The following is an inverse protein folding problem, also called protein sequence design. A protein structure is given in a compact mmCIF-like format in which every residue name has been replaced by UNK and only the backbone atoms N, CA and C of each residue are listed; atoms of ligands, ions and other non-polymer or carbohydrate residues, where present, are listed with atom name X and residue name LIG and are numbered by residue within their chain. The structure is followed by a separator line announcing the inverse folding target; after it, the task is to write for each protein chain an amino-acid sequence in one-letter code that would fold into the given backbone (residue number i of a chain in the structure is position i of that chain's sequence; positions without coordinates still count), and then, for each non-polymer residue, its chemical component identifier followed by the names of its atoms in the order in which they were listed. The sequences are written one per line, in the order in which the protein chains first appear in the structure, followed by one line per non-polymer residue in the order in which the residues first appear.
data_IF_911894444820
#
_entry.id   IF_911894444820
#
_cell.length_a   1.000
_cell.length_b   1.000
_cell.length_c   1.000
_cell.angle_alpha   90.00
_cell.angle_beta   90.00
_cell.angle_gamma   90.00
#
_symmetry.space_group_name_H-M   'P 1'
#
loop_
_entity.id
_entity.type
_entity.pdbx_description
1 polymer ?
#
# COMPACT_ATOMS: atom_id res chain seq x y z
N UNK A 1 32.92 15.25 -20.32
CA UNK A 1 32.04 14.68 -20.14
C UNK A 1 31.10 14.36 -19.19
N UNK A 2 30.13 15.10 -19.53
CA UNK A 2 28.96 15.34 -17.75
C UNK A 2 27.92 14.42 -18.55
N UNK A 3 27.61 13.63 -17.60
CA UNK A 3 26.47 12.49 -18.01
C UNK A 3 25.36 13.35 -17.25
N UNK A 4 24.71 13.85 -18.15
CA UNK A 4 23.27 14.62 -18.35
C UNK A 4 22.29 13.57 -17.40
N UNK A 5 21.90 13.74 -16.11
CA UNK A 5 21.07 13.11 -15.15
C UNK A 5 20.42 13.69 -16.42
N UNK A 6 18.87 13.22 -16.98
CA UNK A 6 17.95 12.92 -17.06
C UNK A 6 16.88 12.74 -15.83
N UNK A 7 16.42 14.10 -15.50
CA UNK A 7 15.41 14.15 -14.55
C UNK A 7 13.92 13.88 -15.21
N UNK A 8 13.94 12.70 -15.23
CA UNK A 8 12.37 12.29 -15.93
C UNK A 8 11.56 12.98 -15.34
N UNK A 9 10.41 13.43 -15.92
CA UNK A 9 9.49 13.88 -15.24
C UNK A 9 8.52 13.35 -14.33
N UNK A 10 8.82 13.92 -12.85
CA UNK A 10 7.93 13.73 -11.78
C UNK A 10 6.75 14.14 -12.49
N UNK A 11 5.65 13.45 -13.24
CA UNK A 11 4.40 14.50 -13.44
C UNK A 11 3.72 14.24 -11.87
N UNK A 12 4.02 15.40 -11.15
CA UNK A 12 3.61 15.80 -10.30
C UNK A 12 1.83 14.94 -9.91
N UNK A 13 1.00 14.47 -9.62
CA UNK A 13 0.06 14.05 -9.25
C UNK A 13 -0.81 14.84 -8.90
N UNK A 14 -0.80 15.62 -9.97
CA UNK A 14 -1.72 17.00 -8.99
C UNK A 14 -3.54 16.36 -8.95
N UNK A 15 -3.53 16.20 -8.03
CA UNK A 15 -5.10 15.49 -7.38
C UNK A 15 -4.94 14.67 -6.13
N UNK A 16 -5.09 15.17 -4.88
CA UNK A 16 -5.73 14.48 -3.71
C UNK A 16 -4.51 13.63 -3.35
N UNK A 17 -3.56 14.16 -2.44
CA UNK A 17 -2.67 13.64 -1.12
C UNK A 17 -3.95 14.33 -0.30
N UNK A 18 -4.79 13.63 0.01
CA UNK A 18 -5.60 13.74 0.87
C UNK A 18 -5.19 13.61 1.88
N UNK A 19 -5.23 14.32 3.35
CA UNK A 19 -5.16 13.88 4.23
C UNK A 19 -6.29 13.58 5.06
N UNK A 20 -7.00 12.42 5.34
CA UNK A 20 -8.71 12.04 5.78
C UNK A 20 -8.70 12.30 7.04
N UNK A 21 -10.19 12.74 6.69
CA UNK A 21 -11.02 13.32 7.77
C UNK A 21 -11.66 11.96 8.68
N UNK A 22 -11.35 11.40 9.34
CA UNK A 22 -11.58 9.83 9.78
C UNK A 22 -13.12 10.57 10.50
N UNK A 23 -14.63 10.15 9.88
CA UNK A 23 -15.45 10.26 10.52
C UNK A 23 -16.33 9.28 11.30
N UNK A 24 -16.96 9.63 12.48
CA UNK A 24 -17.15 9.15 14.04
C UNK A 24 -17.90 7.91 14.31
N UNK A 25 -18.25 7.42 13.04
CA UNK A 25 -19.23 6.23 12.70
C UNK A 25 -19.32 4.76 12.79
N UNK A 26 -18.05 4.62 12.95
CA UNK A 26 -17.26 2.86 12.95
C UNK A 26 -16.69 2.56 13.58
N UNK A 27 -16.71 3.41 14.90
CA UNK A 27 -15.94 3.06 16.52
C UNK A 27 -16.66 1.68 16.99
N UNK A 28 -15.46 1.14 17.39
CA UNK A 28 -15.33 -0.32 18.53
C UNK A 28 -15.60 0.42 19.58
N UNK A 29 -16.45 -0.08 20.96
CA UNK A 29 -16.75 0.22 21.82
C UNK A 29 -15.31 0.12 22.91
N UNK A 30 -14.64 0.90 23.31
CA UNK A 30 -13.65 1.36 24.42
C UNK A 30 -13.50 0.93 25.72
N UNK A 31 -13.10 -0.27 25.65
CA UNK A 31 -12.47 -1.50 26.48
C UNK A 31 -11.14 -1.96 26.53
N UNK A 32 -10.65 -1.06 25.53
CA UNK A 32 -8.93 -2.11 25.30
C UNK A 32 -7.83 -0.85 26.36
N UNK A 33 -7.03 -1.52 26.98
CA UNK A 33 -5.57 -0.80 27.02
C UNK A 33 -4.13 -0.82 25.85
N UNK A 34 -4.98 -1.01 24.66
CA UNK A 34 -4.33 -1.21 24.05
C UNK A 34 -4.72 -0.26 22.46
N UNK A 35 -4.08 -0.42 21.40
CA UNK A 35 -4.75 0.81 20.17
C UNK A 35 -5.19 -0.41 19.06
N UNK A 36 -6.25 -0.19 18.36
CA UNK A 36 -6.59 -1.32 17.59
C UNK A 36 -6.13 0.07 15.73
N UNK A 37 -5.23 -1.39 15.34
CA UNK A 37 -4.92 -1.02 13.90
C UNK A 37 -5.95 -1.85 12.56
N UNK A 38 -6.69 -0.55 12.11
CA UNK A 38 -7.39 -0.87 11.01
C UNK A 38 -6.59 -0.60 9.77
N UNK A 39 -6.50 -2.23 8.67
CA UNK A 39 -5.54 -1.92 7.87
C UNK A 39 -7.33 -2.41 6.42
N UNK A 40 -7.34 -1.85 5.83
CA UNK A 40 -8.48 -1.84 4.39
C UNK A 40 -7.49 -1.75 3.12
N UNK A 41 -7.98 -2.97 2.68
CA UNK A 41 -7.77 -4.12 1.16
C UNK A 41 -8.18 -3.48 0.07
N UNK A 42 -7.58 -3.32 -1.27
CA UNK A 42 -8.56 -2.95 -2.19
C UNK A 42 -9.35 -3.63 -2.83
N UNK A 43 -10.24 -3.34 -3.52
CA UNK A 43 -11.41 -3.55 -3.59
C UNK A 43 -11.12 -4.88 -5.16
N UNK A 44 -12.30 -6.33 -4.79
CA UNK A 44 -12.79 -7.18 -5.29
C UNK A 44 -14.08 -7.03 -5.78
N UNK A 45 -14.47 -7.00 -6.77
CA UNK A 45 -16.20 -7.10 -6.92
C UNK A 45 -16.24 -8.42 -7.30
N UNK A 46 -16.77 -9.05 -6.56
CA UNK A 46 -17.70 -10.45 -6.27
C UNK A 46 -16.19 -11.50 -6.16
N UNK A 47 -15.50 -11.11 -5.42
CA UNK A 47 -14.51 -12.17 -4.83
C UNK A 47 -13.89 -13.32 -5.83
N UNK A 48 -13.56 -12.35 -6.75
CA UNK A 48 -13.00 -12.65 -8.25
C UNK A 48 -11.35 -12.71 -8.25
N UNK A 49 -10.74 -11.11 -7.90
CA UNK A 49 -9.42 -11.50 -7.59
C UNK A 49 -9.08 -12.40 -6.16
N UNK A 50 -8.61 -13.59 -6.26
CA UNK A 50 -8.10 -14.72 -5.92
C UNK A 50 -6.97 -14.17 -4.61
N UNK A 51 -6.25 -12.49 -4.82
CA UNK A 51 -5.19 -12.05 -4.69
C UNK A 51 -4.99 -10.67 -4.97
N UNK A 52 -5.65 -9.81 -3.83
CA UNK A 52 -5.99 -8.30 -3.05
C UNK A 52 -5.74 -8.65 -1.76
N UNK A 53 -6.56 -9.35 -1.50
CA UNK A 53 -6.65 -10.12 0.57
C UNK A 53 -5.54 -11.04 0.26
N UNK A 54 -5.27 -11.07 1.61
CA UNK A 54 -3.50 -11.44 1.89
C UNK A 54 -3.61 -11.74 3.74
N UNK A 55 -2.53 -12.35 4.00
CA UNK A 55 -2.19 -12.12 5.23
C UNK A 55 -2.23 -10.49 5.76
N UNK A 56 -2.81 -9.97 6.61
CA UNK A 56 -2.77 -9.43 7.72
C UNK A 56 -0.86 -8.94 7.98
N UNK A 57 -1.06 -7.77 8.08
CA UNK A 57 0.77 -7.58 8.45
C UNK A 57 0.62 -7.60 10.05
N UNK A 58 1.91 -7.78 10.11
CA UNK A 58 2.46 -7.80 11.75
C UNK A 58 2.42 -6.35 12.31
N UNK A 59 1.92 -6.12 13.39
CA UNK A 59 2.19 -4.60 13.80
C UNK A 59 2.77 -4.51 14.88
N UNK A 60 3.63 -3.91 14.98
CA UNK A 60 4.46 -3.34 16.03
C UNK A 60 4.39 -1.47 16.59
N UNK A 61 4.06 -1.17 17.59
CA UNK A 61 4.26 -0.10 18.23
C UNK A 61 4.85 0.66 18.96
N UNK A 62 5.44 1.67 18.68
CA UNK A 62 6.44 2.59 19.20
C UNK A 62 5.70 3.65 19.52
N UNK A 63 5.98 4.14 20.65
CA UNK A 63 6.24 5.76 21.26
C UNK A 63 6.63 6.79 20.52
N UNK A 64 6.42 8.12 21.00
CA UNK A 64 7.49 9.82 20.20
C UNK A 64 8.53 9.27 20.96
N UNK A 65 9.06 8.56 21.55
CA UNK A 65 10.33 8.92 22.15
C UNK A 65 11.18 7.30 21.32
N UNK A 66 10.25 6.53 20.65
CA UNK A 66 11.03 5.29 20.23
C UNK A 66 10.53 4.03 21.11
N UNK A 67 10.30 3.99 22.14
CA UNK A 67 10.25 3.56 22.94
C UNK A 67 9.30 1.97 22.47
N UNK A 68 9.32 1.21 22.45
CA UNK A 68 8.84 -0.35 22.14
C UNK A 68 7.12 -0.57 22.86
N UNK A 69 6.35 -0.29 22.48
CA UNK A 69 4.53 -0.37 23.33
C UNK A 69 4.07 -2.04 23.24
N UNK A 70 4.37 -2.54 21.86
CA UNK A 70 3.46 -3.79 21.55
C UNK A 70 3.75 -4.81 20.16
N UNK A 71 3.40 -5.36 20.40
CA UNK A 71 3.15 -6.11 19.09
C UNK A 71 2.08 -7.20 19.43
N UNK A 72 1.71 -7.51 17.86
CA UNK A 72 0.70 -8.49 17.39
C UNK A 72 1.28 -9.14 15.88
N UNK A 73 1.72 -10.56 16.35
CA UNK A 73 2.01 -11.12 15.33
C UNK A 73 0.94 -12.11 14.98
N UNK A 74 1.51 -12.87 13.30
CA UNK A 74 0.50 -13.22 12.61
C UNK A 74 -1.05 -13.54 12.58
N UNK A 75 -1.83 -11.82 12.62
CA UNK A 75 -2.97 -12.01 12.77
C UNK A 75 -4.12 -12.59 12.43
N UNK A 76 -3.77 -13.03 11.15
CA UNK A 76 -4.62 -13.67 9.96
C UNK A 76 -4.95 -13.09 9.16
N UNK A 77 -5.78 -13.74 8.07
CA UNK A 77 -6.00 -12.99 6.65
C UNK A 77 -6.95 -12.28 6.52
N UNK A 78 -7.49 -10.85 5.56
CA UNK A 78 -8.15 -10.16 5.09
C UNK A 78 -8.33 -10.51 3.53
N UNK A 79 -10.03 -10.59 3.16
CA UNK A 79 -10.50 -11.04 1.93
C UNK A 79 -10.30 -9.76 1.50
N UNK A 80 -9.98 -9.90 -0.04
CA UNK A 80 -9.98 -8.19 -1.09
C UNK A 80 -11.72 -7.63 -0.59
N UNK A 81 -11.25 -6.43 -0.40
CA UNK A 81 -12.00 -5.55 -0.08
C UNK A 81 -12.78 -5.81 0.94
N UNK A 82 -12.25 -6.36 1.77
CA UNK A 82 -12.51 -6.61 3.37
C UNK A 82 -11.08 -5.43 4.24
N UNK A 83 -11.82 -4.98 5.46
CA UNK A 83 -10.96 -4.65 6.68
C UNK A 83 -10.49 -5.51 7.47
N UNK A 84 -9.28 -5.53 8.04
CA UNK A 84 -9.20 -6.30 9.16
C UNK A 84 -8.57 -5.40 10.12
N UNK A 85 -9.05 -5.82 11.85
CA UNK A 85 -8.61 -5.06 13.08
C UNK A 85 -7.93 -5.87 13.58
N UNK A 86 -6.65 -4.93 14.03
CA UNK A 86 -5.69 -5.58 14.67
C UNK A 86 -5.15 -4.71 15.88
N UNK A 87 -5.84 -5.22 17.26
CA UNK A 87 -5.59 -4.96 18.55
C UNK A 87 -4.24 -5.14 19.03
N UNK A 88 -3.30 -4.33 19.26
CA UNK A 88 -1.90 -4.25 20.23
C UNK A 88 -2.15 -4.25 21.52
N UNK A 89 -2.28 -4.98 22.20
CA UNK A 89 -1.82 -4.61 23.98
C UNK A 89 -0.68 -4.06 24.20
N UNK A 90 -0.38 -3.04 24.88
CA UNK A 90 0.66 -2.14 25.25
C UNK A 90 1.04 -2.62 26.77
N UNK A 91 2.41 -3.34 26.43
CA UNK A 91 2.91 -4.09 27.33
C UNK A 91 3.17 -3.81 28.86
N UNK A 92 3.19 -2.79 29.29
CA UNK A 92 3.77 -2.16 30.55
C UNK A 92 2.91 -0.31 30.67
N UNK A 93 2.43 0.02 29.78
CA UNK A 93 1.90 1.63 30.09
C UNK A 93 0.64 1.95 29.21
N UNK A 94 -0.20 1.80 30.67
CA UNK A 94 -1.57 2.50 30.41
C UNK A 94 -1.71 3.36 29.51
N UNK A 95 -2.21 3.63 28.36
CA UNK A 95 -2.42 4.77 27.42
C UNK A 95 -1.24 5.75 27.01
N UNK A 96 0.08 4.82 26.46
CA UNK A 96 0.74 5.71 25.81
C UNK A 96 -0.04 5.93 24.33
N UNK A 97 0.81 7.02 23.39
CA UNK A 97 0.17 7.56 22.19
C UNK A 97 1.05 6.38 21.54
N UNK A 98 1.15 5.59 20.63
CA UNK A 98 1.55 4.62 19.63
C UNK A 98 1.76 5.72 18.30
N UNK A 99 2.69 6.52 18.39
CA UNK A 99 3.19 7.56 17.37
C UNK A 99 3.73 7.13 15.92
N UNK A 100 4.38 5.85 16.33
CA UNK A 100 5.01 5.08 15.55
C UNK A 100 4.42 3.88 15.14
N UNK A 101 4.25 3.12 13.80
CA UNK A 101 3.57 2.15 13.90
C UNK A 101 4.59 1.36 12.37
N UNK A 102 4.91 0.20 12.85
CA UNK A 102 6.02 -0.65 11.99
C UNK A 102 4.91 -1.69 11.38
N UNK A 103 4.21 -2.07 10.11
CA UNK A 103 3.56 -3.04 9.70
C UNK A 103 5.01 -3.48 8.59
N UNK A 104 4.57 -4.89 8.91
CA UNK A 104 5.43 -5.95 8.67
C UNK A 104 4.70 -7.31 7.53
N UNK A 105 5.13 -7.72 6.67
CA UNK A 105 4.42 -8.54 5.83
C UNK A 105 4.46 -9.90 6.23
N UNK A 106 4.11 -11.21 5.89
CA UNK A 106 3.95 -12.57 5.60
C UNK A 106 3.14 -12.57 4.49
N UNK A 107 3.63 -13.75 4.61
CA UNK A 107 3.77 -14.38 2.82
C UNK A 107 2.89 -14.52 2.34
N UNK A 108 1.90 -14.09 2.40
CA UNK A 108 1.00 -13.61 1.30
C UNK A 108 0.30 -12.29 1.37
N UNK A 109 0.71 -11.78 -0.08
CA UNK A 109 1.01 -9.92 -0.15
C UNK A 109 -0.43 -10.00 -0.73
N UNK A 110 -0.52 -8.65 0.16
CA UNK A 110 -1.60 -7.69 0.27
C UNK A 110 -1.24 -6.54 -0.45
N UNK A 111 -2.50 -5.58 -0.56
CA UNK A 111 -2.26 -4.31 -1.49
C UNK A 111 -3.41 -3.47 -0.31
N UNK A 112 -2.94 -2.64 0.50
CA UNK A 112 -2.94 -1.97 1.42
C UNK A 112 -3.39 -0.69 1.11
N UNK A 113 -4.99 -0.25 0.69
CA UNK A 113 -5.56 1.08 0.29
C UNK A 113 -5.53 2.13 1.55
N UNK A 114 -5.78 1.73 2.63
CA UNK A 114 -5.43 2.69 4.01
C UNK A 114 -5.14 1.55 5.27
N UNK A 115 -4.44 2.53 5.83
CA UNK A 115 -4.71 2.18 7.49
C UNK A 115 -5.32 3.39 8.73
N UNK A 116 -5.51 2.85 9.54
CA UNK A 116 -5.65 3.96 9.97
C UNK A 116 -4.94 3.21 12.03
N UNK A 117 -5.51 4.04 12.72
CA UNK A 117 -5.07 4.00 14.08
C UNK A 117 -6.14 4.28 15.18
N UNK A 118 -6.50 4.01 16.22
CA UNK A 118 -7.20 4.15 17.22
C UNK A 118 -6.54 3.66 18.40
N UNK A 119 -5.80 5.26 19.26
CA UNK A 119 -5.75 5.02 20.32
C UNK A 119 -6.30 4.60 21.84
N UNK A 120 -5.75 4.46 22.54
CA UNK A 120 -6.39 4.04 24.25
C UNK A 120 -7.31 5.23 24.46
N UNK A 121 -6.72 6.48 24.28
CA UNK A 121 -7.73 7.84 24.71
C UNK A 121 -8.82 8.28 23.32
N UNK A 122 -8.85 6.71 22.28
CA UNK A 122 -9.99 7.27 21.58
C UNK A 122 -9.51 8.50 20.00
N UNK A 123 -8.09 8.82 20.32
CA UNK A 123 -7.72 9.68 19.16
C UNK A 123 -7.31 8.82 17.76
N UNK A 124 -7.46 9.13 16.94
CA UNK A 124 -7.49 8.42 15.46
C UNK A 124 -6.62 9.02 14.38
N UNK A 125 -5.56 8.41 13.77
CA UNK A 125 -5.10 8.66 12.78
C UNK A 125 -5.43 7.84 11.95
N UNK A 126 -5.18 8.25 10.17
CA UNK A 126 -4.75 7.62 9.04
C UNK A 126 -3.86 8.23 8.21
N UNK A 127 -3.69 6.86 6.80
CA UNK A 127 -2.52 6.88 6.26
C UNK A 127 -3.01 6.43 4.64
N UNK A 128 -3.04 6.68 3.62
CA UNK A 128 -3.65 5.89 2.30
C UNK A 128 -2.31 5.69 1.76
N UNK A 129 -2.55 4.76 0.78
CA UNK A 129 -1.91 4.29 -0.38
C UNK A 129 -0.97 4.72 -1.31
N UNK A 130 -1.42 6.04 -1.60
CA UNK A 130 -1.29 7.12 -2.50
C UNK A 130 0.17 7.50 -1.78
N UNK A 131 0.86 7.52 -0.91
CA UNK A 131 1.52 7.91 -0.08
C UNK A 131 3.06 6.80 -0.35
N UNK A 132 2.73 5.46 -0.36
CA UNK A 132 2.83 4.21 -0.59
C UNK A 132 3.45 4.34 -2.39
N UNK A 133 2.75 4.58 -3.52
CA UNK A 133 3.24 4.80 -4.48
C UNK A 133 4.28 6.00 -4.60
N UNK A 134 3.64 7.27 -4.12
CA UNK A 134 4.17 8.50 -4.08
C UNK A 134 5.56 8.30 -3.78
N UNK A 135 6.31 7.40 -2.44
CA UNK A 135 7.89 7.34 -2.21
C UNK A 135 8.00 6.19 -2.86
N UNK A 136 7.52 5.81 -4.03
CA UNK A 136 8.30 4.72 -4.61
C UNK A 136 8.19 3.34 -4.70
N UNK A 137 7.06 2.97 -3.66
CA UNK A 137 6.41 1.73 -3.09
C UNK A 137 5.57 0.78 -4.40
N UNK A 138 5.70 -0.69 -4.11
CA UNK A 138 4.79 -1.24 -5.19
C UNK A 138 3.62 -0.74 -4.99
N UNK A 139 3.02 -0.32 -6.20
CA UNK A 139 1.09 0.07 -6.18
C UNK A 139 0.10 -0.81 -7.04
N UNK A 140 -1.33 -0.41 -7.02
CA UNK A 140 -1.95 -0.57 -7.98
C UNK A 140 -3.70 0.16 -7.76
N UNK A 141 -4.37 0.69 -8.41
CA UNK A 141 -5.36 1.16 -8.30
C UNK A 141 -6.64 -0.01 -7.08
N UNK A 142 -6.68 0.99 -5.80
CA UNK A 142 -7.53 -0.08 -4.93
C UNK A 142 -9.52 0.10 -5.32
N UNK A 143 -9.37 0.74 -6.27
CA UNK A 143 -11.47 1.70 -6.39
C UNK A 143 -12.06 1.71 -4.74
N UNK A 144 -10.82 1.54 -3.59
CA UNK A 144 -11.52 1.78 -2.11
C UNK A 144 -12.17 3.06 -1.72
N UNK A 145 -13.77 3.35 -1.52
CA UNK A 145 -13.77 4.58 -0.94
C UNK A 145 -13.17 4.94 0.11
N UNK A 146 -12.77 5.66 0.25
CA UNK A 146 -12.81 6.11 2.19
C UNK A 146 -14.02 7.12 2.46
N UNK A 147 -14.48 6.66 3.68
CA UNK A 147 -15.84 7.37 4.35
C UNK A 147 -15.51 8.89 3.89
N UNK A 148 -16.97 9.81 3.97
CA UNK A 148 -17.01 10.89 3.78
C UNK A 148 -16.27 11.16 2.27
N UNK A 149 -15.76 10.29 1.63
CA UNK A 149 -15.02 10.95 -0.42
C UNK A 149 -15.46 10.52 -1.14
N UNK A 150 -15.17 10.76 -2.42
CA UNK A 150 -15.65 10.18 -3.72
C UNK A 150 -14.23 9.74 -3.56
N UNK A 151 -13.06 9.91 -3.09
CA UNK A 151 -11.39 9.70 -3.58
C UNK A 151 -11.51 7.90 -3.45
N UNK A 152 -10.67 7.32 -3.97
CA UNK A 152 -10.09 5.97 -3.96
C UNK A 152 -8.78 5.92 -4.54
N UNK A 153 -8.03 5.94 -3.01
CA UNK A 153 -6.44 5.87 -2.99
C UNK A 153 -5.70 4.47 -3.56
N UNK A 154 -5.20 4.59 -4.09
CA UNK A 154 -3.76 3.53 -4.49
C UNK A 154 -3.42 3.18 -3.47
N UNK A 155 -3.52 1.23 -3.84
CA UNK A 155 -2.86 0.76 -2.48
C UNK A 155 -1.00 0.63 -3.40
N UNK A 156 -0.69 0.09 -1.31
CA UNK A 156 0.37 -0.46 -1.42
C UNK A 156 0.61 -1.53 -1.19
N UNK A 157 1.34 -2.11 -2.17
CA UNK A 157 1.82 -3.67 -1.80
C UNK A 157 2.70 -4.16 -0.88
N UNK A 158 2.34 -5.04 0.25
CA UNK A 158 3.83 -5.39 1.15
C UNK A 158 3.26 -7.15 1.17
N UNK A 159 4.67 -7.81 0.70
CA UNK A 159 5.06 -9.31 0.57
C UNK A 159 6.68 -9.32 1.04
N UNK A 160 6.56 -11.30 2.39
CA UNK A 160 7.28 -11.14 3.04
C UNK A 160 8.24 -12.35 2.21
N UNK A 161 7.61 -13.03 1.11
CA UNK A 161 8.68 -13.90 -0.08
C UNK A 161 8.87 -13.66 -1.13
N UNK A 162 9.21 -11.99 -1.33
CA UNK A 162 9.72 -11.46 -2.41
C UNK A 162 8.98 -12.07 -3.98
N UNK A 163 8.23 -12.02 -3.70
CA UNK A 163 6.99 -11.59 -5.08
C UNK A 163 6.72 -10.41 -4.80
N UNK A 164 6.48 -9.46 -4.18
CA UNK A 164 6.94 -7.87 -4.31
C UNK A 164 7.77 -7.40 -3.37
N UNK A 165 8.63 -6.10 -3.73
CA UNK A 165 9.85 -6.30 -3.38
C UNK A 165 9.54 -5.40 -1.89
N UNK A 166 8.97 -5.16 -1.37
CA UNK A 166 8.35 -3.88 0.02
C UNK A 166 7.85 -5.46 0.94
N UNK A 167 8.85 -5.44 2.16
CA UNK A 167 8.41 -6.36 2.90
C UNK A 167 7.54 -6.09 4.37
N UNK A 168 7.62 -4.64 4.02
CA UNK A 168 6.88 -3.48 5.43
C UNK A 168 7.37 -1.78 5.33
N UNK A 169 6.31 -1.65 5.96
CA UNK A 169 7.15 0.17 6.07
C UNK A 169 6.49 0.63 7.88
N UNK A 170 7.04 1.42 7.86
CA UNK A 170 6.50 2.56 9.02
C UNK A 170 6.02 3.75 9.12
N UNK A 171 5.01 4.17 9.35
CA UNK A 171 4.22 5.66 9.91
C UNK A 171 4.53 5.93 11.39
N UNK A 172 5.16 7.24 10.80
CA UNK A 172 4.75 8.23 12.06
C UNK A 172 3.27 8.80 12.04
N UNK A 173 2.46 8.60 12.77
CA UNK A 173 0.70 8.79 12.78
C UNK A 173 0.97 10.32 12.54
N UNK A 174 1.18 11.75 13.49
CA UNK A 174 0.86 12.61 13.55
C UNK A 174 1.56 13.38 12.37
N UNK A 175 2.40 13.14 11.33
CA UNK A 175 2.98 13.23 9.99
C UNK A 175 1.61 13.46 8.92
N UNK A 176 0.57 12.91 8.88
CA UNK A 176 -0.44 12.70 8.14
C UNK A 176 -1.73 13.05 8.69
N UNK A 177 -2.02 13.94 9.80
CA UNK A 177 -2.82 14.27 10.38
C UNK A 177 -3.23 15.77 9.68
N UNK A 178 -4.36 16.23 9.90
CA UNK A 178 -5.16 17.16 9.20
C UNK A 178 -4.81 18.22 9.24
N UNK A 179 -4.26 18.61 10.78
CA UNK A 179 -3.33 20.20 11.52
C UNK A 179 -1.64 20.15 10.30
N UNK A 180 -1.29 19.62 9.57
CA UNK A 180 -0.12 19.18 8.78
C UNK A 180 -0.68 19.25 7.64
N UNK A 181 -1.77 20.14 6.67
CA UNK A 181 -1.89 20.00 5.27
C UNK A 181 -0.80 20.31 4.38
N UNK A 182 -0.89 19.54 3.53
CA UNK A 182 0.13 19.66 1.83
C UNK A 182 -0.44 21.01 1.50
N UNK A 183 1.29 21.83 1.12
CA UNK A 183 0.58 23.42 0.79
C UNK A 183 -0.02 23.27 -0.07
N UNK A 184 -0.84 24.79 -0.81
CA UNK A 184 -1.44 24.84 -1.76
C UNK A 184 -0.05 25.03 -3.42
N UNK A 185 1.21 25.62 -2.74
CA UNK A 185 2.48 26.09 -3.85
C UNK A 185 2.84 24.63 -4.41
N UNK A 186 3.44 24.74 -5.57
CA UNK A 186 3.70 23.45 -5.84
C UNK A 186 5.46 23.30 -4.85
N UNK A 187 5.94 24.47 -4.95
CA UNK A 187 7.67 24.46 -4.13
C UNK A 187 6.88 23.76 -2.45
N UNK A 188 6.15 24.12 -2.08
CA UNK A 188 5.95 23.49 -0.46
C UNK A 188 5.25 22.11 -0.87
N UNK A 189 4.54 21.73 -1.89
CA UNK A 189 3.96 20.09 -2.30
C UNK A 189 5.44 19.61 -2.32
N UNK A 190 6.39 19.99 -3.01
CA UNK A 190 7.66 18.93 -3.48
C UNK A 190 8.20 18.79 -2.03
N UNK A 191 8.57 19.96 -1.13
CA UNK A 191 9.00 20.11 0.06
C UNK A 191 8.70 19.31 1.25
N UNK A 192 7.20 19.27 1.29
CA UNK A 192 6.25 18.21 2.25
C UNK A 192 6.14 16.77 1.69
N UNK A 193 5.79 16.52 0.02
CA UNK A 193 7.04 15.07 -0.29
C UNK A 193 7.93 15.07 0.04
N UNK A 194 9.13 15.59 -0.01
CA UNK A 194 10.47 15.06 0.02
C UNK A 194 10.53 14.50 1.47
N UNK A 195 9.80 15.62 2.33
CA UNK A 195 9.86 15.53 3.59
C UNK A 195 9.63 14.17 3.93
N UNK A 196 8.62 13.64 3.83
CA UNK A 196 7.27 12.75 4.43
C UNK A 196 8.12 11.45 3.51
N UNK A 197 8.43 11.13 2.63
CA UNK A 197 9.42 10.03 1.93
C UNK A 197 10.65 10.16 2.30
N UNK A 198 11.88 11.55 2.63
CA UNK A 198 13.19 10.96 2.32
C UNK A 198 13.88 11.03 3.33
N UNK A 199 12.96 11.72 4.24
CA UNK A 199 13.05 12.49 5.96
C UNK A 199 13.54 10.81 7.25
N UNK A 200 12.76 9.67 6.55
CA UNK A 200 13.47 8.42 7.40
C UNK A 200 11.98 8.07 8.59
N UNK A 201 11.97 8.75 9.58
CA UNK A 201 10.86 9.11 10.43
C UNK A 201 9.35 8.79 9.69
N UNK A 202 8.50 9.86 9.33
CA UNK A 202 7.63 9.83 8.81
C UNK A 202 7.02 9.00 7.95
N UNK A 203 7.90 8.39 7.35
CA UNK A 203 7.70 7.05 6.17
C UNK A 203 8.52 6.53 5.97
N UNK A 204 8.66 5.07 5.93
CA UNK A 204 9.81 4.51 5.57
C UNK A 204 9.94 3.21 5.19
N UNK A 205 9.61 2.60 3.73
CA UNK A 205 9.32 1.24 3.66
C UNK A 205 10.56 0.46 3.89
N UNK A 206 10.57 -0.86 3.84
CA UNK A 206 11.29 -2.39 4.12
C UNK A 206 11.37 -3.17 2.77
N UNK A 207 12.75 -3.47 2.76
CA UNK A 207 12.27 -4.37 1.35
C UNK A 207 13.21 -5.60 1.57
N UNK A 208 13.22 -6.80 0.49
CA UNK A 208 14.02 -8.07 0.87
C UNK A 208 15.26 -7.59 0.98
N UNK A 209 15.88 -8.40 1.57
CA UNK A 209 16.15 -9.64 2.21
C UNK A 209 15.55 -9.16 3.53
N UNK A 210 14.93 -8.18 4.06
CA UNK A 210 14.69 -8.33 5.06
C UNK A 210 12.73 -8.51 5.20
N UNK A 211 13.00 -9.70 5.48
CA UNK A 211 11.53 -10.49 5.49
C UNK A 211 10.80 -9.91 7.06
N UNK A 212 11.00 -9.72 8.11
CA UNK A 212 10.63 -9.56 9.26
C UNK A 212 11.00 -8.11 9.92
N UNK A 213 11.13 -6.89 8.92
CA UNK A 213 11.25 -5.71 9.77
C UNK A 213 10.81 -5.62 10.88
N UNK A 214 11.95 -5.00 12.24
CA UNK A 214 11.69 -4.76 13.12
C UNK A 214 12.06 -3.46 13.57
N UNK A 215 13.15 -2.91 12.81
CA UNK A 215 13.30 -1.26 13.05
C UNK A 215 12.26 -0.16 12.44
N UNK A 216 12.51 0.71 13.54
CA UNK A 216 12.09 2.08 13.23
C UNK A 216 12.95 2.85 13.30
N UNK A 217 12.67 3.85 12.12
CA UNK A 217 13.60 5.37 12.21
C UNK A 217 12.75 6.19 13.00
N UNK A 218 12.92 7.08 14.10
CA UNK A 218 12.04 8.39 15.20
C UNK A 218 12.93 9.34 15.23
N UNK A 219 12.03 10.82 15.47
CA UNK A 219 12.68 11.83 15.89
C UNK A 219 13.43 11.99 17.67
N UNK A 220 14.70 12.03 17.59
CA UNK A 220 15.23 11.98 18.81
C UNK A 220 15.65 13.90 19.18
N UNK A 221 15.55 13.72 20.27
CA UNK A 221 16.53 15.14 20.80
C UNK A 221 17.94 14.91 20.46
N UNK A 222 18.49 15.79 19.91
CA UNK A 222 19.75 16.10 19.96
C UNK A 222 20.38 16.15 20.91
N UNK A 223 21.64 15.25 21.57
CA UNK A 223 21.94 15.43 22.78
C UNK A 223 23.22 16.17 22.83
N UNK A 224 23.05 16.96 23.02
CA UNK A 224 24.21 18.52 23.27
C UNK A 224 23.74 19.43 23.59
N UNK A 225 24.37 20.32 24.58
CA UNK A 225 23.98 21.52 25.26
C UNK A 225 23.92 22.74 24.34
N UNK A 226 22.58 23.35 23.80
CA UNK A 226 22.77 24.70 24.20
C UNK A 226 21.31 25.48 23.80
N UNK A 227 21.12 25.68 25.42
CA UNK A 227 19.58 26.33 25.85
C UNK A 227 18.73 27.08 24.73
N UNK A 228 19.53 27.88 23.58
CA UNK A 228 19.35 28.87 22.53
C UNK A 228 18.92 28.77 21.43
N UNK A 229 18.76 27.16 21.03
CA UNK A 229 18.63 26.85 19.34
C UNK A 229 17.12 25.87 19.36
N UNK A 230 16.43 26.46 18.95
CA UNK A 230 14.95 25.66 18.61
C UNK A 230 15.25 24.17 18.29
N UNK A 231 14.67 23.03 19.16
CA UNK A 231 14.99 21.98 19.00
C UNK A 231 15.30 21.48 18.39
N UNK A 232 16.56 21.23 17.70
CA UNK A 232 17.03 20.13 16.36
C UNK A 232 17.06 19.07 16.92
N UNK A 233 16.04 18.32 15.97
CA UNK A 233 15.92 16.92 15.63
C UNK A 233 16.98 16.06 15.15
N UNK A 234 16.91 14.77 15.67
CA UNK A 234 17.72 13.87 15.12
C UNK A 234 17.44 12.76 14.76
N UNK A 235 17.71 11.78 13.69
CA UNK A 235 16.82 10.65 13.42
C UNK A 235 17.45 9.69 14.15
N UNK A 236 16.70 8.90 15.10
CA UNK A 236 17.60 7.86 16.09
C UNK A 236 16.41 6.36 14.94
N UNK A 237 17.38 5.12 15.60
CA UNK A 237 16.87 3.58 15.40
C UNK A 237 16.33 3.20 16.47
N UNK A 238 15.23 2.89 16.50
CA UNK A 238 14.34 1.76 17.67
C UNK A 238 14.76 0.16 16.91
N UNK A 239 13.98 -0.52 17.86
CA UNK A 239 13.97 -2.41 17.49
C UNK A 239 13.13 -2.37 18.50
N UNK A 240 11.98 -3.57 17.82
CA UNK A 240 11.01 -4.20 18.61
C UNK A 240 11.20 -5.85 18.57
N UNK A 241 10.84 -6.62 19.68
CA UNK A 241 11.29 -8.00 19.39
C UNK A 241 10.81 -8.66 17.81
N UNK A 242 11.12 -10.01 17.68
CA UNK A 242 11.03 -10.93 16.23
C UNK A 242 9.82 -11.51 16.76
N UNK A 243 9.06 -11.84 15.64
CA UNK A 243 7.69 -12.41 15.68
C UNK A 243 7.66 -13.66 16.27
N UNK A 244 8.53 -14.63 16.13
CA UNK A 244 9.07 -15.87 17.15
C UNK A 244 10.16 -15.50 17.97
N UNK A 245 9.40 -16.05 19.19
CA UNK A 245 11.00 -16.17 20.58
C UNK A 245 12.45 -17.21 19.64
N UNK A 246 13.29 -16.05 20.01
CA UNK A 246 14.94 -16.95 19.88
C UNK A 246 14.62 -18.74 20.17
N UNK A 247 14.04 -19.01 20.70
CA UNK A 247 14.19 -20.35 21.46
C UNK A 247 13.70 -21.02 20.62
N UNK A 248 12.50 -20.28 19.66
CA UNK A 248 12.17 -21.32 18.54
C UNK A 248 12.49 -22.08 17.53
N UNK A 249 13.30 -21.10 17.02
CA UNK A 249 14.86 -21.17 16.13
C UNK A 249 15.60 -22.74 15.58
N UNK A 250 14.88 -23.30 16.60
CA UNK A 250 15.83 -25.09 16.61
C UNK A 250 14.26 -25.58 15.71
N UNK A 251 13.58 -25.75 15.68
CA UNK A 251 12.67 -26.12 15.52
C UNK A 251 11.74 -26.01 13.86
N UNK A 252 11.98 -24.95 13.42
CA UNK A 252 11.04 -24.70 12.18
C UNK A 252 12.14 -24.81 10.64
N UNK A 253 12.90 -25.66 10.58
CA UNK A 253 13.29 -25.82 9.06
C UNK A 253 12.07 -26.93 8.34
N UNK A 254 11.49 -27.21 8.63
CA UNK A 254 11.01 -28.89 8.29
C UNK A 254 9.44 -28.45 7.96
N UNK A 255 8.61 -27.28 8.14
CA UNK A 255 7.14 -27.30 7.32
C UNK A 255 6.82 -26.67 6.30
N UNK A 256 7.86 -26.56 5.33
CA UNK A 256 7.43 -26.19 4.10
C UNK A 256 6.97 -27.20 3.40
N UNK A 257 5.84 -27.56 4.06
CA UNK A 257 4.65 -28.41 2.96
C UNK A 257 4.26 -27.23 1.95
N UNK A 258 4.46 -26.90 1.03
CA UNK A 258 3.87 -27.00 -0.40
C UNK A 258 2.49 -27.01 -0.75
N UNK A 259 1.57 -26.85 0.20
CA UNK A 259 0.26 -26.19 -0.13
C UNK A 259 0.41 -25.86 -1.79
N UNK A 260 -0.05 -26.53 -2.81
CA UNK A 260 -0.14 -26.68 -3.76
C UNK A 260 -0.88 -25.55 -4.38
N UNK A 261 -0.51 -24.32 -4.28
CA UNK A 261 -1.62 -23.06 -4.66
C UNK A 261 -0.65 -22.49 -6.09
N UNK A 262 -1.15 -22.75 -7.22
CA UNK A 262 -0.78 -21.95 -8.18
C UNK A 262 -0.22 -20.89 -8.43
N UNK A 263 1.02 -20.83 -8.38
CA UNK A 263 2.05 -19.43 -7.88
C UNK A 263 1.29 -18.32 -8.56
N UNK A 264 1.46 -17.55 -7.77
CA UNK A 264 0.84 -15.71 -8.02
C UNK A 264 0.71 -14.88 -9.00
N UNK A 265 1.97 -15.08 -9.73
CA UNK A 265 2.35 -14.56 -10.60
C UNK A 265 1.65 -15.06 -11.97
N UNK A 266 0.92 -16.23 -12.15
CA UNK A 266 0.29 -16.76 -13.20
C UNK A 266 -0.85 -16.61 -13.09
N UNK A 267 -1.10 -15.97 -11.77
CA UNK A 267 -3.26 -16.44 -11.75
C UNK A 267 -3.32 -14.39 -11.89
N UNK A 268 -2.29 -13.22 -11.21
CA UNK A 268 -2.54 -12.25 -11.54
C UNK A 268 -2.38 -11.69 -12.96
N UNK A 269 -1.53 -12.72 -13.69
CA UNK A 269 -1.43 -12.76 -15.18
C UNK A 269 -2.74 -13.44 -16.00
N UNK A 270 -3.61 -14.42 -15.65
CA UNK A 270 -4.76 -14.20 -15.68
C UNK A 270 -6.16 -13.56 -15.40
N UNK A 271 -5.94 -12.27 -14.89
CA UNK A 271 -7.11 -11.61 -13.96
C UNK A 271 -6.68 -10.40 -14.64
N UNK A 272 -7.74 -9.64 -14.96
CA UNK A 272 -8.32 -8.04 -15.65
C UNK A 272 -9.15 -7.36 -15.22
N UNK A 273 -8.83 -5.89 -14.81
CA UNK A 273 -9.89 -4.33 -14.79
C UNK A 273 -10.54 -4.33 -15.20
N UNK A 274 -11.33 -3.42 -14.87
CA UNK A 274 -12.23 -2.91 -16.31
C UNK A 274 -12.22 -1.52 -15.08
N UNK A 275 -12.41 -0.31 -15.97
CA UNK A 275 -13.02 0.72 -15.36
C UNK A 275 -13.59 2.16 -16.19
N UNK A 276 -14.28 2.65 -15.70
CA UNK A 276 -14.82 3.71 -16.33
C UNK A 276 -14.30 5.22 -15.79
N UNK A 277 -13.41 4.72 -14.34
CA UNK A 277 -13.31 6.41 -13.87
C UNK A 277 -12.12 7.04 -14.52
N UNK A 278 -11.92 8.47 -14.44
CA UNK A 278 -11.23 9.33 -15.12
C UNK A 278 -10.24 9.21 -14.22
N UNK A 279 -10.31 8.75 -13.02
CA UNK A 279 -8.86 8.27 -11.64
C UNK A 279 -7.94 7.40 -11.83
N UNK A 280 -8.76 6.52 -12.98
CA UNK A 280 -8.07 4.96 -13.00
C UNK A 280 -7.40 5.28 -14.27
N UNK A 281 -6.26 5.95 -14.96
CA UNK A 281 -5.61 6.36 -16.20
C UNK A 281 -5.06 4.92 -16.44
N UNK A 282 -5.39 4.11 -17.38
CA UNK A 282 -4.37 2.85 -18.05
C UNK A 282 -3.12 3.09 -18.27
N UNK A 283 -2.64 4.20 -18.85
CA UNK A 283 -1.60 4.93 -19.44
C UNK A 283 -0.65 5.28 -17.91
N UNK A 284 -1.42 5.70 -17.43
CA UNK A 284 -0.36 6.05 -15.63
C UNK A 284 -0.27 5.10 -15.16
N UNK A 285 -0.99 3.89 -15.13
CA UNK A 285 -0.75 2.50 -14.37
C UNK A 285 0.66 1.67 -15.55
N UNK A 286 0.64 1.73 -16.61
CA UNK A 286 1.59 0.97 -18.10
C UNK A 286 2.68 1.58 -17.83
N UNK A 287 2.64 3.05 -17.33
CA UNK A 287 4.03 4.27 -17.24
C UNK A 287 4.66 4.27 -16.18
N UNK A 288 3.80 3.75 -15.45
CA UNK A 288 4.60 3.81 -14.28
C UNK A 288 5.50 2.14 -13.51
N UNK A 289 6.91 2.44 -13.82
CA UNK A 289 8.08 1.31 -13.28
C UNK A 289 7.63 0.62 -11.89
N UNK A 290 7.04 1.31 -10.87
CA UNK A 290 6.78 0.65 -9.89
C UNK A 290 5.22 0.06 -9.82
N UNK A 291 4.03 0.04 -10.30
CA UNK A 291 3.14 -0.23 -10.73
C UNK A 291 2.97 -1.83 -10.75
N UNK A 292 2.31 -2.48 -9.91
CA UNK A 292 2.10 -4.13 -10.16
C UNK A 292 0.69 -4.63 -10.16
N UNK A 293 0.13 -5.54 -10.29
CA UNK A 293 -1.28 -5.94 -10.81
C UNK A 293 -1.85 -6.44 -11.67
N UNK A 294 -2.88 -6.96 -12.20
CA UNK A 294 -3.48 -7.66 -13.28
C UNK A 294 -3.97 -6.60 -14.24
N UNK A 295 -3.73 -7.15 -15.11
CA UNK A 295 -3.79 -6.39 -16.72
C UNK A 295 -4.80 -5.72 -16.71
N UNK A 296 -5.17 -4.12 -17.74
CA UNK A 296 -5.91 -3.06 -16.65
C UNK A 296 -6.72 -2.29 -18.22
N UNK A 297 -7.85 -1.95 -17.73
CA UNK A 297 -8.33 -1.22 -19.55
C UNK A 297 -9.41 -0.18 -18.56
N UNK A 298 -9.04 0.79 -19.39
CA UNK A 298 -10.02 2.07 -19.39
C UNK A 298 -11.43 2.41 -20.18
N UNK A 299 -12.21 2.14 -20.10
CA UNK A 299 -13.48 2.11 -21.29
C UNK A 299 -13.60 3.19 -21.91
N UNK A 300 -13.37 4.49 -21.11
CA UNK A 300 -13.59 5.93 -21.46
C UNK A 300 -12.41 6.55 -22.31
N UNK A 301 -11.57 5.91 -22.04
CA UNK A 301 -9.80 6.48 -22.33
C UNK A 301 -9.57 5.48 -24.11
N UNK A 302 -10.65 4.29 -23.97
CA UNK A 302 -10.73 3.29 -24.71
C UNK A 302 -8.77 2.23 -24.63
N UNK A 303 -8.33 2.67 -23.58
CA UNK A 303 -6.86 1.73 -23.24
C UNK A 303 -6.92 1.03 -22.46
N UNK A 304 -6.08 -0.39 -23.36
CA UNK A 304 -5.87 -1.19 -22.53
C UNK A 304 -4.78 -1.20 -22.12
N UNK A 305 -4.12 -1.43 -20.66
CA UNK A 305 -2.31 -1.91 -20.32
C UNK A 305 -2.19 -3.22 -19.90
N UNK A 306 -1.55 -4.06 -20.92
CA UNK A 306 -1.24 -5.26 -20.29
C UNK A 306 0.36 -5.28 -19.58
N UNK A 307 -0.01 -5.63 -18.03
CA UNK A 307 0.95 -5.26 -16.99
C UNK A 307 2.15 -6.26 -17.05
N UNK A 308 1.93 -6.97 -17.60
CA UNK A 308 3.18 -8.49 -17.86
C UNK A 308 4.22 -7.46 -18.24
N UNK A 309 4.10 -6.97 -19.32
CA UNK A 309 5.24 -6.63 -20.07
C UNK A 309 5.01 -4.79 -20.86
N UNK A 310 4.20 -4.13 -19.65
CA UNK A 310 3.96 -2.91 -19.45
C UNK A 310 3.16 -2.15 -20.92
N UNK A 311 2.89 -3.12 -21.81
CA UNK A 311 2.57 -2.42 -23.41
C UNK A 311 1.11 -1.91 -23.02
N UNK A 312 0.94 -0.97 -23.89
CA UNK A 312 -0.26 0.13 -23.93
C UNK A 312 -0.94 -0.37 -25.38
N UNK A 313 -2.28 -0.67 -25.26
CA UNK A 313 -3.00 -1.26 -26.58
C UNK A 313 -4.06 0.11 -26.61
N UNK A 314 -4.55 0.17 -27.82
CA UNK A 314 -6.16 0.64 -28.31
C UNK A 314 -7.42 -0.69 -28.16
N UNK A 315 -8.59 0.17 -27.55
CA UNK A 315 -9.47 -1.00 -27.52
C UNK A 315 -9.83 -1.00 -29.12
N UNK A 316 -10.08 -2.07 -29.64
CA UNK A 316 -10.89 -2.18 -30.88
C UNK A 316 -11.87 -2.08 -30.98
N UNK A 317 -11.89 -0.87 -32.26
CA UNK A 317 -13.44 -0.95 -33.46
C UNK A 317 -13.51 -1.02 -34.32
N UNK A 318 -15.07 -1.50 -34.65
CA UNK A 318 -15.24 -2.44 -36.05
C UNK A 318 -15.18 -1.41 -37.07
N UNK A 319 -15.17 -0.14 -37.02
CA UNK A 319 -14.86 0.52 -37.98
C UNK A 319 -13.81 1.27 -38.53
N UNK A 320 -12.39 1.00 -37.06
CA UNK A 320 -10.80 1.94 -37.69
C UNK A 320 -9.83 0.72 -37.44
N UNK A 321 -9.98 -0.18 -36.19
CA UNK A 321 -9.03 -0.73 -35.51
C UNK A 321 -9.72 -2.32 -35.01
N UNK A 322 -9.15 -2.95 -35.91
CA UNK A 322 -9.42 -4.62 -36.12
C UNK A 322 -8.73 -5.51 -35.81
N UNK A 323 -7.17 -5.08 -35.78
CA UNK A 323 -6.01 -5.50 -35.39
C UNK A 323 -4.76 -5.01 -34.13
N UNK A 324 -3.78 -5.40 -33.66
CA UNK A 324 -3.34 -4.92 -32.45
C UNK A 324 -4.10 -4.29 -31.83
N UNK A 325 -5.13 -4.57 -30.99
CA UNK A 325 -6.02 -4.11 -30.58
C UNK A 325 -6.52 -4.80 -28.99
N UNK A 326 -7.10 -4.52 -28.23
CA UNK A 326 -7.86 -5.05 -26.97
C UNK A 326 -9.39 -5.26 -27.26
N UNK A 327 -9.75 -6.49 -27.97
CA UNK A 327 -10.95 -6.85 -28.46
C UNK A 327 -12.02 -7.41 -27.06
N UNK A 328 -12.78 -6.08 -26.49
CA UNK A 328 -13.96 -6.68 -25.66
C UNK A 328 -14.76 -7.41 -25.73
N UNK A 329 -15.10 -7.80 -26.77
CA UNK A 329 -16.36 -8.91 -26.69
C UNK A 329 -15.45 -10.33 -26.92
N UNK A 330 -14.29 -10.46 -27.16
CA UNK A 330 -13.65 -11.92 -26.96
C UNK A 330 -12.31 -11.39 -25.21
N UNK A 331 -12.81 -10.68 -24.75
CA UNK A 331 -11.97 -10.10 -23.56
C UNK A 331 -10.97 -10.57 -23.77
N UNK A 332 -9.99 -10.59 -24.78
CA UNK A 332 -8.45 -10.74 -25.70
C UNK A 332 -7.83 -9.89 -26.23
N UNK A 333 -6.70 -9.83 -25.82
CA UNK A 333 -5.74 -9.18 -27.18
C UNK A 333 -5.30 -9.54 -28.59
N UNK A 334 -5.77 -8.89 -29.37
CA UNK A 334 -5.48 -9.55 -30.70
C UNK A 334 -4.36 -8.99 -31.20
N UNK A 335 -3.44 -9.94 -31.65
CA UNK A 335 -2.23 -9.21 -32.81
C UNK A 335 -2.10 -9.73 -34.14
N UNK A 336 -2.13 -9.07 -34.99
CA UNK A 336 -2.32 -9.83 -36.39
C UNK A 336 -3.28 -10.93 -37.09
N UNK A 337 -4.57 -10.68 -35.88
CA UNK A 337 -5.36 -11.45 -36.57
C UNK A 337 -5.96 -12.58 -35.47
N UNK A 338 -4.73 -12.74 -34.14
CA UNK A 338 -4.35 -14.10 -33.31
C UNK A 338 -4.60 -13.63 -32.51
N UNK A 339 -5.85 -14.17 -31.28
CA UNK A 339 -5.93 -13.71 -29.75
C UNK A 339 -4.18 -14.12 -29.43
N UNK A 340 -3.20 -13.18 -28.14
CA UNK A 340 -2.36 -13.69 -27.77
C UNK A 340 -2.17 -14.50 -26.66
N UNK A 341 -3.96 -15.08 -26.41
CA UNK A 341 -3.94 -16.07 -25.21
C UNK A 341 -4.76 -16.64 -25.88
N UNK A 342 -3.96 -18.59 -25.36
CA UNK A 342 -4.83 -19.33 -25.51
C UNK A 342 -6.34 -19.77 -25.13
N UNK A 343 -6.33 -19.36 -23.80
CA UNK A 343 -7.48 -18.98 -22.59
C UNK A 343 -8.14 -17.40 -22.62
N UNK A 344 -9.07 -17.51 -22.19
CA UNK A 344 -9.67 -15.86 -22.09
C UNK A 344 -9.31 -15.86 -20.57
N UNK A 345 -9.29 -14.35 -19.79
CA UNK A 345 -9.18 -14.38 -18.49
C UNK A 345 -10.59 -15.41 -18.00
N UNK A 346 -9.47 -15.66 -16.40
CA UNK A 346 -10.15 -16.37 -15.61
C UNK A 346 -11.25 -15.65 -14.19
N UNK A 347 -10.71 -14.52 -14.04
CA UNK A 347 -10.84 -13.69 -13.35
C UNK A 347 -11.09 -11.94 -13.84
N UNK A 348 -12.24 -11.31 -14.41
CA UNK A 348 -12.43 -10.40 -14.82
C UNK A 348 -13.12 -9.18 -13.68
N UNK A 349 -12.62 -8.44 -13.31
CA UNK A 349 -13.44 -7.48 -11.98
C UNK A 349 -13.75 -5.99 -12.88
N UNK A 350 -15.37 -5.33 -12.47
CA UNK A 350 -15.87 -4.58 -13.58
C UNK A 350 -15.93 -3.53 -12.76
N UNK A 351 -15.15 -2.51 -12.54
CA UNK A 351 -15.63 -1.49 -11.91
C UNK A 351 -16.45 -0.32 -12.55
N UNK A 352 -16.93 -0.35 -13.33
CA UNK A 352 -17.57 0.86 -14.35
C UNK A 352 -18.63 1.12 -13.66
N UNK A 353 -19.40 2.12 -13.75
CA UNK A 353 -20.77 2.67 -13.36
C UNK A 353 -21.91 1.75 -12.97
N UNK A 354 -21.87 0.82 -14.20
CA UNK A 354 -23.22 0.34 -14.34
C UNK A 354 -23.75 -1.08 -13.68
N UNK A 355 -23.22 -1.79 -13.07
CA UNK A 355 -23.65 -2.54 -12.83
C UNK A 355 -24.22 -2.71 -11.14
#
# INVERSE_FOLDING_TARGET
MAAAVVVEAIGLISGFLGIIQFGIDNIPEVESVGSTVRVRVGLDFNGRLSNTGGDLPDIRLFNEAGEFIGITADPGTVKSGMAGDITVEHKSNLGQQATYTLFSANNDAICIAYASITWPNGEEYGWVGDWGRQCGGSWYYSNVYISASSYTPDCLWIDGNNNQPQTGFQIHWPEFANDNPIPDSLEGQHTKIDHLCNSGPPFQMHTYPDKDPRSIMYWAPRSGRSLSDKRVLETATSYGPPKHAVSARFESEQDYNEANQTTTPQLIGMSMVISDSEKHSAEDLCNSATSYGPDFMNIKSEIFCRMSDKTIWPICNAANIIDNCFNTGLSQLVLNGIATRDEPYHNVIDWTSAN
#
